data_IF_425611350730
#
_entry.id   IF_425611350730
#
_cell.length_a   1.000
_cell.length_b   1.000
_cell.length_c   1.000
_cell.angle_alpha   90.00
_cell.angle_beta   90.00
_cell.angle_gamma   90.00
#
_symmetry.space_group_name_H-M   'P 1'
#
loop_
_entity.id
_entity.type
_entity.pdbx_description
1 polymer ?
#
# COMPACT_ATOMS: atom_id res chain seq x y z
N UNK A 1 -23.93 -38.44 -84.92
CA UNK A 1 -23.20 -37.38 -84.10
C UNK A 1 -23.97 -36.20 -83.19
N UNK A 2 -24.41 -36.53 -82.18
CA UNK A 2 -24.77 -35.63 -81.56
C UNK A 2 -23.82 -35.75 -80.32
N UNK A 3 -23.34 -35.09 -79.60
CA UNK A 3 -22.74 -34.65 -78.44
C UNK A 3 -23.52 -33.85 -77.41
N UNK A 4 -23.98 -34.09 -76.45
CA UNK A 4 -24.73 -33.22 -75.54
C UNK A 4 -23.84 -32.84 -74.09
N UNK A 5 -23.75 -31.73 -74.53
CA UNK A 5 -22.03 -31.73 -73.15
C UNK A 5 -22.64 -31.86 -71.83
N UNK A 6 -22.27 -32.33 -70.90
CA UNK A 6 -22.86 -31.99 -69.51
C UNK A 6 -21.75 -31.07 -69.03
N UNK A 7 -22.43 -29.46 -68.35
CA UNK A 7 -21.72 -28.88 -67.68
C UNK A 7 -21.24 -29.11 -66.21
N UNK A 8 -20.66 -29.08 -65.70
CA UNK A 8 -20.39 -29.59 -64.43
C UNK A 8 -19.86 -28.37 -63.42
N UNK A 9 -21.13 -28.04 -62.94
CA UNK A 9 -20.53 -26.92 -61.80
C UNK A 9 -19.97 -27.36 -60.57
N UNK A 10 -18.39 -27.48 -60.74
CA UNK A 10 -17.57 -27.23 -59.84
C UNK A 10 -17.27 -25.87 -58.85
N UNK A 11 -18.36 -26.29 -57.33
CA UNK A 11 -18.10 -25.60 -56.54
C UNK A 11 -16.56 -25.42 -55.78
N UNK A 12 -16.14 -24.30 -55.84
CA UNK A 12 -14.09 -23.93 -55.58
C UNK A 12 -14.93 -23.82 -54.13
N UNK A 13 -14.86 -24.68 -53.08
CA UNK A 13 -15.06 -24.19 -51.61
C UNK A 13 -13.78 -22.99 -51.75
N UNK A 14 -14.05 -22.17 -51.59
CA UNK A 14 -12.61 -20.98 -51.48
C UNK A 14 -12.42 -21.43 -49.53
N UNK A 15 -11.40 -22.10 -49.13
CA UNK A 15 -10.74 -22.31 -47.42
C UNK A 15 -10.38 -20.84 -47.59
N UNK A 16 -11.47 -19.67 -47.16
CA UNK A 16 -10.79 -18.87 -46.41
C UNK A 16 -10.19 -18.90 -44.87
N UNK A 17 -8.56 -18.98 -45.26
CA UNK A 17 -7.49 -18.80 -43.91
C UNK A 17 -8.08 -17.95 -43.12
N UNK A 18 -9.10 -18.68 -42.14
CA UNK A 18 -9.18 -18.24 -40.50
C UNK A 18 -7.90 -17.76 -39.90
N UNK A 19 -7.39 -16.65 -39.95
CA UNK A 19 -6.92 -15.73 -39.36
C UNK A 19 -7.34 -15.84 -38.09
N UNK A 20 -6.28 -16.98 -37.48
CA UNK A 20 -6.70 -17.11 -36.29
C UNK A 20 -5.84 -16.39 -35.36
N UNK A 21 -6.48 -15.38 -34.43
CA UNK A 21 -6.03 -14.22 -33.71
C UNK A 21 -4.89 -15.31 -32.71
N UNK A 22 -3.49 -15.17 -33.68
CA UNK A 22 -2.68 -16.43 -32.20
C UNK A 22 -2.13 -15.89 -31.28
N UNK A 23 -2.99 -16.79 -30.61
CA UNK A 23 -3.07 -16.47 -28.82
C UNK A 23 -1.84 -16.83 -28.47
N UNK A 24 -0.80 -15.49 -28.35
CA UNK A 24 0.01 -15.00 -27.65
C UNK A 24 -0.61 -14.93 -26.14
N UNK A 25 -1.20 -15.74 -25.94
CA UNK A 25 -1.93 -15.98 -24.32
C UNK A 25 -0.28 -16.35 -23.64
N UNK A 26 0.44 -15.56 -23.04
CA UNK A 26 1.03 -16.35 -21.87
C UNK A 26 1.39 -17.35 -21.92
N UNK A 27 2.73 -17.36 -22.50
CA UNK A 27 3.68 -18.66 -22.18
C UNK A 27 4.03 -18.76 -20.81
N UNK A 28 4.10 -20.05 -20.53
CA UNK A 28 4.06 -21.31 -19.48
C UNK A 28 5.27 -20.14 -18.47
N UNK A 29 6.44 -20.03 -19.50
CA UNK A 29 7.29 -19.53 -18.63
C UNK A 29 7.36 -18.26 -18.31
N UNK A 30 6.77 -17.24 -18.99
CA UNK A 30 6.42 -15.89 -18.55
C UNK A 30 5.41 -15.85 -17.13
N UNK A 31 4.42 -16.83 -17.54
CA UNK A 31 3.57 -16.95 -16.20
C UNK A 31 4.22 -17.40 -15.12
N UNK A 32 5.03 -18.20 -15.09
CA UNK A 32 5.68 -18.50 -13.75
C UNK A 32 6.73 -17.41 -13.18
N UNK A 33 7.40 -16.95 -13.89
CA UNK A 33 8.32 -15.61 -13.69
C UNK A 33 7.77 -14.79 -12.78
N UNK A 34 6.37 -14.09 -13.75
CA UNK A 34 5.60 -12.87 -13.10
C UNK A 34 5.05 -13.50 -11.85
N UNK A 35 4.63 -14.33 -11.88
CA UNK A 35 3.99 -15.21 -10.60
C UNK A 35 4.82 -15.44 -8.99
N UNK A 36 6.12 -15.10 -8.95
CA UNK A 36 7.33 -15.64 -8.52
C UNK A 36 7.76 -14.18 -8.41
N UNK A 37 7.81 -13.21 -9.28
CA UNK A 37 8.41 -12.02 -9.09
C UNK A 37 7.85 -11.21 -7.46
N UNK A 38 9.04 -10.64 -6.73
CA UNK A 38 8.73 -10.12 -5.88
C UNK A 38 7.93 -8.79 -5.55
N UNK A 39 7.99 -8.29 -7.25
CA UNK A 39 6.90 -7.05 -7.11
C UNK A 39 5.24 -7.63 -7.24
N UNK A 40 5.03 -8.62 -8.15
CA UNK A 40 3.91 -8.93 -7.86
C UNK A 40 3.78 -9.97 -6.45
N UNK A 41 4.34 -10.27 -5.56
CA UNK A 41 4.15 -11.14 -4.49
C UNK A 41 3.73 -9.82 -3.41
N UNK A 42 4.66 -8.53 -3.49
CA UNK A 42 4.36 -7.65 -2.77
C UNK A 42 3.08 -6.92 -2.88
N UNK A 43 2.81 -6.98 -4.45
CA UNK A 43 0.91 -6.17 -4.81
C UNK A 43 -0.23 -7.33 -4.02
N UNK A 44 0.15 -8.32 -3.95
CA UNK A 44 -0.90 -9.15 -3.36
C UNK A 44 -0.08 -9.63 -1.71
N UNK A 45 0.56 -8.88 -1.03
CA UNK A 45 0.76 -9.16 0.70
C UNK A 45 1.34 -10.13 0.70
N UNK A 46 2.25 -11.01 -0.11
CA UNK A 46 2.78 -12.38 0.35
C UNK A 46 3.89 -12.66 0.87
N UNK A 47 3.76 -13.38 2.02
CA UNK A 47 4.75 -13.71 3.62
C UNK A 47 4.73 -15.08 3.52
N UNK A 48 6.40 -15.51 2.61
CA UNK A 48 6.16 -17.03 2.49
C UNK A 48 5.29 -17.55 1.29
N UNK A 49 4.30 -18.23 1.40
CA UNK A 49 3.47 -19.05 0.76
C UNK A 49 1.79 -18.31 0.92
N UNK A 50 1.57 -17.60 1.90
CA UNK A 50 -0.02 -17.21 2.16
C UNK A 50 0.09 -15.46 1.97
N UNK A 51 -0.71 -15.02 1.77
CA UNK A 51 -0.99 -13.39 1.63
C UNK A 51 -1.32 -13.14 3.21
N UNK A 52 -0.85 -11.98 3.54
CA UNK A 52 -1.13 -10.88 4.66
C UNK A 52 -2.98 -10.93 4.69
N UNK A 53 -3.55 -10.72 3.47
CA UNK A 53 -4.61 -10.28 3.00
C UNK A 53 -5.84 -11.39 3.13
N UNK A 54 -6.11 -11.60 3.67
CA UNK A 54 -7.67 -12.72 3.86
C UNK A 54 -8.25 -12.83 2.57
N UNK A 55 -8.55 -14.23 1.82
CA UNK A 55 -9.25 -14.61 0.82
C UNK A 55 -10.68 -14.10 0.93
N UNK A 56 -11.20 -13.68 1.91
CA UNK A 56 -12.59 -13.63 1.74
C UNK A 56 -12.68 -12.33 1.85
N UNK A 57 -11.91 -11.27 2.33
CA UNK A 57 -11.76 -9.82 2.05
C UNK A 57 -12.34 -8.70 0.59
N UNK A 58 -12.19 -9.69 -0.46
CA UNK A 58 -12.59 -9.34 -1.67
C UNK A 58 -11.62 -8.85 -2.75
N UNK A 59 -10.58 -8.86 -2.18
CA UNK A 59 -9.41 -8.38 -2.72
C UNK A 59 -8.94 -9.69 -3.75
N UNK A 60 -9.01 -10.79 -3.42
CA UNK A 60 -8.69 -11.89 -5.06
C UNK A 60 -9.22 -12.01 -5.94
N UNK A 61 -9.13 -11.96 -6.99
CA UNK A 61 -9.91 -12.61 -8.48
C UNK A 61 -9.82 -13.61 -8.15
N UNK A 62 -9.17 -14.34 -7.76
CA UNK A 62 -8.81 -15.90 -7.66
C UNK A 62 -9.83 -16.49 -6.42
N UNK A 63 -10.23 -17.65 -5.91
CA UNK A 63 -10.53 -18.27 -4.95
C UNK A 63 -10.09 -18.96 -4.30
N UNK A 64 -8.68 -19.06 -4.89
CA UNK A 64 -7.45 -19.57 -3.69
C UNK A 64 -6.04 -18.47 -3.75
N UNK A 65 -6.42 -17.18 -4.49
CA UNK A 65 -5.47 -16.28 -4.43
C UNK A 65 -4.85 -15.66 -3.11
N UNK A 66 -5.45 -16.02 -2.18
CA UNK A 66 -4.23 -15.66 -1.15
C UNK A 66 -3.80 -16.59 -0.83
N UNK A 67 -3.34 -17.64 -1.49
CA UNK A 67 -2.02 -18.85 -1.53
C UNK A 67 -1.65 -19.82 -2.81
N UNK A 68 -1.96 -18.91 -3.25
CA UNK A 68 -1.96 -19.04 -5.32
C UNK A 68 -1.49 -17.71 -5.90
N UNK A 69 -0.94 -17.33 -5.61
CA UNK A 69 -0.41 -16.19 -6.62
C UNK A 69 -0.49 -16.04 -7.97
N UNK A 70 -0.21 -17.54 -8.53
CA UNK A 70 0.15 -17.44 -9.95
C UNK A 70 -1.68 -17.86 -10.74
N UNK A 71 -2.02 -18.52 -9.65
CA UNK A 71 -3.65 -18.29 -10.31
C UNK A 71 -4.38 -17.10 -10.02
N UNK A 72 -4.03 -15.81 -9.02
CA UNK A 72 -4.35 -14.94 -9.11
C UNK A 72 -3.83 -13.93 -10.39
N UNK A 73 -2.85 -14.19 -10.78
CA UNK A 73 -1.87 -13.49 -11.85
C UNK A 73 -2.96 -14.14 -13.43
N UNK A 74 -3.10 -15.69 -13.38
CA UNK A 74 -3.98 -16.04 -14.45
C UNK A 74 -5.09 -15.15 -14.49
N UNK A 75 -5.71 -15.40 -13.31
CA UNK A 75 -7.67 -14.61 -13.21
C UNK A 75 -7.38 -12.86 -13.65
N UNK A 76 -5.78 -12.59 -12.64
CA UNK A 76 -6.14 -11.50 -13.57
C UNK A 76 -5.96 -10.43 -14.84
N UNK A 77 -4.85 -11.17 -15.40
CA UNK A 77 -4.23 -11.30 -16.88
C UNK A 77 -5.28 -11.61 -17.92
N UNK A 78 -6.58 -12.41 -17.39
CA UNK A 78 -7.64 -12.96 -18.03
C UNK A 78 -8.79 -12.03 -18.42
N UNK A 79 -9.04 -11.26 -16.96
CA UNK A 79 -9.85 -10.29 -16.75
C UNK A 79 -9.66 -8.92 -17.41
N UNK A 80 -8.61 -8.71 -17.19
CA UNK A 80 -8.00 -7.10 -17.57
C UNK A 80 -8.51 -7.77 -19.34
N UNK A 81 -7.66 -8.89 -19.89
CA UNK A 81 -7.72 -8.63 -21.50
C UNK A 81 -9.15 -8.99 -22.25
N UNK A 82 -10.38 -9.45 -21.39
CA UNK A 82 -11.27 -9.92 -21.69
C UNK A 82 -12.39 -7.86 -21.20
N UNK A 83 -11.97 -7.63 -20.42
CA UNK A 83 -12.23 -5.87 -20.23
C UNK A 83 -11.75 -4.89 -21.44
N UNK A 84 -10.32 -5.15 -21.73
CA UNK A 84 -9.43 -4.63 -22.73
C UNK A 84 -10.71 -4.65 -24.56
N UNK A 85 -11.19 -6.01 -24.11
CA UNK A 85 -11.76 -6.70 -25.57
C UNK A 85 -13.03 -6.24 -25.40
N UNK A 86 -13.96 -6.03 -24.29
CA UNK A 86 -15.27 -5.17 -24.04
C UNK A 86 -15.21 -3.63 -23.65
N UNK A 87 -14.43 -2.94 -24.00
CA UNK A 87 -14.16 -1.85 -23.32
C UNK A 87 -15.37 -1.36 -22.02
N UNK A 88 -15.00 -2.45 -21.45
CA UNK A 88 -15.63 -2.60 -19.76
C UNK A 88 -15.29 -1.28 -18.76
N UNK A 89 -15.66 -0.55 -18.67
CA UNK A 89 -15.44 1.04 -18.24
C UNK A 89 -16.09 0.92 -16.55
N UNK A 90 -15.39 2.16 -15.56
CA UNK A 90 -15.81 1.95 -14.31
C UNK A 90 -15.34 0.72 -13.16
N UNK A 91 -16.22 0.92 -12.18
CA UNK A 91 -15.61 0.06 -10.86
C UNK A 91 -16.03 -1.58 -11.74
N UNK A 92 -16.33 -1.85 -12.38
CA UNK A 92 -16.59 -3.23 -13.31
C UNK A 92 -15.75 -3.51 -13.78
N UNK A 93 -14.41 -2.99 -14.38
CA UNK A 93 -13.46 -3.03 -14.66
C UNK A 93 -12.36 -3.18 -14.10
N UNK A 94 -11.42 -4.44 -13.96
CA UNK A 94 -10.39 -5.18 -13.73
C UNK A 94 -9.19 -3.90 -13.77
N UNK A 95 -8.85 -3.30 -14.57
CA UNK A 95 -7.68 -2.43 -14.69
C UNK A 95 -8.68 -1.21 -13.72
N UNK A 96 -10.07 -0.17 -13.36
CA UNK A 96 -10.03 0.37 -11.95
C UNK A 96 -10.38 0.27 -11.20
N UNK A 97 -10.39 -1.38 -10.58
CA UNK A 97 -10.41 -1.79 -9.51
C UNK A 97 -8.51 -2.55 -9.03
N UNK A 98 -8.00 -2.24 -9.91
CA UNK A 98 -6.98 -2.94 -10.10
C UNK A 98 -5.96 -2.67 -10.82
N UNK A 99 -5.28 -1.31 -10.65
CA UNK A 99 -4.64 -0.45 -11.34
C UNK A 99 -3.23 -0.28 -11.13
N UNK A 100 -2.74 -0.82 -9.84
CA UNK A 100 -1.43 -0.85 -9.54
C UNK A 100 -1.15 -2.57 -10.37
N UNK A 101 -1.93 -3.24 -10.41
CA UNK A 101 -1.46 -4.98 -11.18
C UNK A 101 -1.64 -4.45 -12.30
N UNK A 102 -2.32 -3.40 -12.79
CA UNK A 102 -2.73 -3.14 -14.32
C UNK A 102 -1.32 -2.19 -14.72
N UNK A 103 -0.65 -1.53 -14.03
CA UNK A 103 0.31 -0.83 -14.12
C UNK A 103 1.62 -1.84 -14.10
N UNK A 104 1.87 -3.06 -12.94
CA UNK A 104 2.82 -3.97 -13.14
C UNK A 104 2.83 -5.03 -14.41
N UNK A 105 1.71 -5.37 -15.21
CA UNK A 105 1.75 -6.39 -16.46
C UNK A 105 1.77 -5.57 -17.71
N UNK A 106 1.30 -4.44 -17.54
CA UNK A 106 1.54 -3.51 -18.41
C UNK A 106 3.11 -3.15 -19.25
N UNK A 107 4.19 -3.71 -17.89
CA UNK A 107 5.46 -3.64 -18.30
C UNK A 107 6.03 -5.36 -19.37
N UNK A 108 5.09 -6.07 -19.48
CA UNK A 108 4.92 -7.49 -20.54
C UNK A 108 4.41 -7.70 -20.88
N UNK A 109 3.30 -7.01 -20.78
CA UNK A 109 1.74 -7.37 -21.56
C UNK A 109 1.41 -6.57 -22.49
N UNK A 110 1.19 -6.02 -24.03
CA UNK A 110 1.20 -4.81 -24.53
C UNK A 110 -0.40 -4.17 -24.53
N UNK A 111 -0.99 -5.78 -24.95
CA UNK A 111 -2.55 -5.56 -24.57
C UNK A 111 -2.84 -5.20 -23.53
N UNK A 112 -2.74 -5.39 -22.19
CA UNK A 112 -2.48 -4.36 -21.19
C UNK A 112 -2.26 -3.01 -21.22
N UNK A 113 -1.02 -2.95 -21.45
CA UNK A 113 -0.31 -1.67 -21.77
C UNK A 113 -1.61 -0.44 -22.40
N UNK A 114 -2.02 -1.41 -24.05
CA UNK A 114 -3.26 -0.81 -24.35
C UNK A 114 -4.42 -0.64 -23.97
N UNK A 115 -5.19 -1.75 -22.72
CA UNK A 115 -6.18 -1.10 -22.17
C UNK A 115 -5.92 -0.16 -21.50
N UNK A 116 -5.00 0.44 -20.54
CA UNK A 116 -4.92 0.80 -19.67
C UNK A 116 -4.88 2.78 -20.41
N UNK A 117 -4.76 2.53 -21.31
CA UNK A 117 -4.82 3.99 -22.45
C UNK A 117 -6.39 4.11 -22.36
N UNK A 118 -7.26 3.29 -22.81
CA UNK A 118 -7.98 3.14 -23.67
C UNK A 118 -9.50 3.25 -22.43
N UNK A 119 -9.19 2.37 -21.24
CA UNK A 119 -10.10 2.07 -20.56
C UNK A 119 -10.10 3.63 -19.21
N UNK A 120 -11.17 4.20 -19.06
CA UNK A 120 -11.30 5.54 -18.53
C UNK A 120 -11.99 4.82 -16.65
N UNK A 121 -11.08 5.40 -15.64
CA UNK A 121 -11.50 5.27 -14.56
C UNK A 121 -11.54 6.30 -13.47
N UNK A 122 -12.68 6.92 -13.66
CA UNK A 122 -13.37 8.04 -13.04
C UNK A 122 -12.90 8.39 -11.48
N UNK A 123 -13.22 6.85 -11.02
CA UNK A 123 -13.35 7.24 -9.51
C UNK A 123 -11.84 7.22 -9.05
N UNK A 124 -11.13 6.41 -9.71
CA UNK A 124 -9.51 6.37 -9.25
C UNK A 124 -8.77 7.99 -9.91
N UNK A 125 -9.24 8.15 -11.05
CA UNK A 125 -8.92 9.45 -11.28
C UNK A 125 -9.00 10.72 -10.35
N UNK A 126 -10.23 10.57 -10.40
CA UNK A 126 -10.51 11.57 -8.80
C UNK A 126 -10.08 11.48 -7.79
N UNK A 127 -9.99 10.15 -6.94
CA UNK A 127 -8.50 9.73 -5.85
C UNK A 127 -7.23 10.76 -6.28
N UNK A 128 -7.02 10.37 -7.38
CA UNK A 128 -5.53 10.91 -8.15
C UNK A 128 -5.51 12.92 -7.60
N UNK A 129 -6.75 13.78 -7.69
CA UNK A 129 -6.62 14.43 -7.67
C UNK A 129 -6.73 14.77 -6.20
N UNK A 130 -7.91 14.35 -6.10
CA UNK A 130 -7.61 14.41 -4.02
C UNK A 130 -6.89 14.71 -3.49
N UNK A 131 -6.17 13.33 -3.47
CA UNK A 131 -4.76 12.95 -2.77
C UNK A 131 -3.48 13.31 -3.29
N UNK A 132 -2.89 14.46 -2.87
CA UNK A 132 -1.26 14.76 -3.61
C UNK A 132 -0.46 13.26 -3.44
N UNK A 133 0.55 13.15 -4.35
CA UNK A 133 1.79 12.41 -3.86
C UNK A 133 3.27 13.15 -4.35
N UNK A 134 3.31 14.32 -4.36
CA UNK A 134 4.32 15.61 -4.72
C UNK A 134 5.74 14.37 -3.76
N UNK A 135 4.98 14.66 -2.12
CA UNK A 135 5.53 14.45 -1.41
C UNK A 135 5.23 13.22 -0.33
N UNK A 136 5.67 11.90 -0.45
CA UNK A 136 5.47 10.87 0.10
C UNK A 136 6.35 10.29 1.46
N UNK A 137 5.82 10.12 2.53
CA UNK A 137 6.72 10.16 3.95
C UNK A 137 6.27 9.30 4.73
N UNK A 138 6.58 8.90 5.94
CA UNK A 138 6.55 8.34 6.81
C UNK A 138 6.85 9.40 8.12
N UNK A 139 5.30 9.23 9.41
CA UNK A 139 5.78 9.96 10.57
C UNK A 139 5.39 9.53 11.56
N UNK A 140 6.02 9.56 12.67
CA UNK A 140 6.17 8.75 13.60
C UNK A 140 5.83 9.77 14.91
N UNK A 141 4.89 9.44 15.28
CA UNK A 141 4.39 10.38 17.00
C UNK A 141 4.92 9.30 18.05
N UNK A 142 6.34 9.98 18.95
CA UNK A 142 6.95 9.40 20.00
C UNK A 142 5.71 8.43 20.96
N UNK A 143 6.72 7.52 21.90
CA UNK A 143 5.49 6.52 22.56
C UNK A 143 4.49 7.48 23.51
N UNK A 144 3.58 6.76 24.08
CA UNK A 144 2.70 7.90 25.13
C UNK A 144 2.92 7.55 26.13
N UNK A 145 3.57 7.92 27.33
CA UNK A 145 4.15 8.15 28.59
C UNK A 145 2.71 7.91 29.83
N UNK A 146 1.16 8.17 28.48
CA UNK A 146 -0.17 7.89 29.09
C UNK A 146 -0.83 6.47 29.42
N UNK A 147 -0.97 5.98 27.95
CA UNK A 147 -1.31 5.12 27.17
C UNK A 147 -0.84 3.67 26.87
N UNK A 148 -0.97 2.65 27.84
CA UNK A 148 0.10 1.27 27.63
C UNK A 148 0.16 1.00 26.39
N UNK A 149 -1.59 1.25 25.68
CA UNK A 149 -1.81 0.23 24.24
C UNK A 149 -1.14 1.32 23.05
N UNK A 150 -0.29 2.44 23.43
CA UNK A 150 0.75 3.51 22.27
C UNK A 150 2.22 3.17 23.02
N UNK A 151 2.86 2.70 23.37
CA UNK A 151 4.13 2.25 24.18
C UNK A 151 5.09 2.35 23.35
N UNK A 152 4.82 1.46 22.00
CA UNK A 152 5.62 1.38 20.97
C UNK A 152 5.61 2.69 19.74
N UNK A 153 4.67 3.65 20.14
CA UNK A 153 4.84 4.77 19.13
C UNK A 153 3.72 4.37 18.27
N UNK A 154 3.02 5.46 17.73
CA UNK A 154 2.64 5.26 16.16
C UNK A 154 2.93 5.84 14.97
N UNK A 155 2.92 4.97 13.79
CA UNK A 155 3.27 5.33 12.76
C UNK A 155 2.17 5.25 11.49
N UNK A 156 2.63 6.39 10.36
CA UNK A 156 1.49 6.18 9.53
C UNK A 156 2.39 7.15 8.13
N UNK A 157 1.90 6.80 6.65
CA UNK A 157 2.06 7.21 5.94
C UNK A 157 1.89 8.57 5.81
N UNK A 158 2.51 9.43 5.32
CA UNK A 158 2.19 11.09 5.09
C UNK A 158 2.08 11.04 2.98
N UNK A 159 0.74 11.68 2.63
CA UNK A 159 1.06 12.40 1.53
C UNK A 159 0.50 13.79 1.58
N UNK A 160 1.51 14.14 0.83
CA UNK A 160 1.00 16.15 0.97
C UNK A 160 1.87 16.12 -0.64
N UNK A 161 1.32 17.22 -0.99
CA UNK A 161 1.60 18.12 -2.56
C UNK A 161 0.74 19.45 -2.71
N UNK A 162 0.82 20.25 -3.82
CA UNK A 162 -0.44 20.78 -4.20
C UNK A 162 -1.29 20.36 -5.51
N UNK A 163 -2.36 20.83 -4.79
CA UNK A 163 -3.42 20.23 -5.88
C UNK A 163 -3.39 21.00 -7.03
N UNK A 164 -3.34 19.86 -8.47
CA UNK A 164 -3.07 20.49 -9.73
C UNK A 164 -3.82 20.85 -10.63
N UNK A 165 -5.23 21.04 -9.98
CA UNK A 165 -6.31 21.87 -10.62
C UNK A 165 -7.28 21.66 -9.58
N UNK A 166 -8.45 22.87 -9.67
CA UNK A 166 -9.23 23.03 -9.12
C UNK A 166 -10.33 22.10 -8.78
N UNK A 167 -10.61 21.60 -7.95
CA UNK A 167 -11.88 20.73 -7.68
C UNK A 167 -12.92 20.94 -6.52
N UNK A 168 -13.72 20.51 -6.85
CA UNK A 168 -15.36 21.33 -6.37
C UNK A 168 -15.98 19.66 -6.19
N UNK A 169 -16.85 19.17 -4.88
CA UNK A 169 -17.42 18.02 -4.91
C UNK A 169 -18.47 18.37 -3.81
N UNK A 170 -19.69 17.97 -4.05
CA UNK A 170 -21.10 17.91 -2.98
C UNK A 170 -20.94 16.61 -2.99
N UNK A 171 -20.73 16.24 -1.57
CA UNK A 171 -20.98 14.61 -1.15
C UNK A 171 -22.54 14.53 -0.64
N UNK A 172 -23.37 13.48 -1.10
CA UNK A 172 -24.95 12.98 -0.85
C UNK A 172 -24.74 13.45 0.61
N UNK A 173 -24.11 13.34 1.55
CA UNK A 173 -24.61 14.33 3.32
C UNK A 173 -24.39 15.45 3.27
N UNK A 174 -24.24 16.18 2.05
CA UNK A 174 -24.12 18.24 2.17
C UNK A 174 -22.46 18.36 2.22
N UNK A 175 -21.12 17.55 2.73
CA UNK A 175 -20.27 17.85 2.75
C UNK A 175 -19.84 17.79 1.51
N UNK A 176 -18.99 19.02 1.26
CA UNK A 176 -18.14 19.67 0.24
C UNK A 176 -16.63 19.70 0.59
N UNK A 177 -15.92 19.29 -0.51
CA UNK A 177 -14.81 19.11 -0.62
C UNK A 177 -14.45 20.17 -1.96
N UNK A 178 -13.61 21.45 -1.53
CA UNK A 178 -13.63 22.08 -2.48
C UNK A 178 -11.96 22.70 -2.53
N UNK A 179 -11.20 22.76 -3.05
CA UNK A 179 -9.69 23.24 -3.36
C UNK A 179 -9.74 23.99 -4.62
N UNK A 180 -8.23 24.98 -4.78
CA UNK A 180 -7.94 25.59 -6.23
C UNK A 180 -6.65 24.90 -6.28
N UNK A 181 -6.29 24.92 -7.99
CA UNK A 181 -5.16 24.36 -7.60
C UNK A 181 -3.83 25.54 -7.05
N UNK A 182 -3.13 24.48 -6.68
CA UNK A 182 -1.65 25.83 -5.69
C UNK A 182 -2.08 25.41 -4.52
N UNK A 183 -3.25 25.03 -3.65
CA UNK A 183 -3.82 25.16 -2.57
C UNK A 183 -2.92 23.26 -2.23
N UNK A 184 -1.82 23.84 -0.79
CA UNK A 184 -1.08 22.97 -0.66
C UNK A 184 -2.19 21.62 0.37
N UNK A 185 -2.15 20.46 0.08
CA UNK A 185 -3.32 19.47 0.52
C UNK A 185 -2.20 18.33 1.34
N UNK A 186 -2.53 17.68 2.53
CA UNK A 186 -1.47 17.08 3.47
C UNK A 186 -2.52 15.61 4.12
N UNK A 187 -2.67 14.46 4.01
CA UNK A 187 -3.24 13.37 4.12
C UNK A 187 -2.15 12.51 4.95
N UNK A 188 -2.65 11.92 5.56
CA UNK A 188 -2.25 10.53 6.79
C UNK A 188 -3.40 9.22 5.98
N UNK A 189 -2.42 8.24 6.55
CA UNK A 189 -2.66 6.63 5.64
C UNK A 189 -2.29 6.36 7.28
N UNK A 190 -3.44 5.92 8.02
CA UNK A 190 -3.01 5.13 8.98
C UNK A 190 -3.81 3.59 8.60
N UNK A 191 -2.74 2.54 9.47
CA UNK A 191 -3.65 1.34 9.56
C UNK A 191 -3.64 0.95 11.09
N UNK A 192 -4.90 0.72 11.39
CA UNK A 192 -5.34 0.13 12.60
C UNK A 192 -6.34 -0.81 12.74
N UNK A 193 -6.59 -1.48 14.32
CA UNK A 193 -7.67 -2.97 13.57
C UNK A 193 -8.91 -2.06 14.08
N UNK A 194 -9.72 -2.50 13.11
CA UNK A 194 -11.48 -2.52 13.10
C UNK A 194 -11.90 -2.92 14.50
N UNK A 195 -12.20 -1.95 15.25
CA UNK A 195 -12.54 -2.60 16.73
C UNK A 195 -14.20 -1.91 16.68
N UNK A 196 -15.14 -2.88 16.63
CA UNK A 196 -16.22 -3.04 17.43
C UNK A 196 -15.77 -3.89 18.47
N UNK A 197 -14.47 -3.15 19.65
CA UNK A 197 -14.19 -4.52 20.45
C UNK A 197 -14.35 -3.43 21.50
N UNK A 198 -15.96 -3.56 22.02
CA UNK A 198 -16.01 -3.06 23.61
C UNK A 198 -15.18 -3.26 24.73
N UNK A 199 -14.38 -2.85 25.28
CA UNK A 199 -13.07 -2.36 26.23
C UNK A 199 -13.89 -3.48 26.95
N UNK A 200 -13.79 -4.44 27.03
CA UNK A 200 -12.94 -5.98 28.20
C UNK A 200 -11.76 -6.70 28.02
N UNK A 201 -11.26 -7.32 29.31
CA UNK A 201 -10.16 -7.93 28.88
C UNK A 201 -9.63 -9.33 28.20
N UNK A 202 -10.77 -9.86 27.64
CA UNK A 202 -10.80 -10.81 26.53
C UNK A 202 -10.36 -10.06 25.41
N UNK A 203 -10.70 -9.27 24.45
CA UNK A 203 -10.64 -8.24 23.58
C UNK A 203 -9.50 -8.27 23.49
N UNK A 204 -8.93 -7.54 24.38
CA UNK A 204 -7.46 -7.16 25.00
C UNK A 204 -6.41 -8.55 24.18
N UNK A 205 -6.72 -9.72 25.35
CA UNK A 205 -5.96 -10.76 24.56
C UNK A 205 -6.25 -11.59 23.60
N UNK A 206 -7.26 -11.16 22.72
CA UNK A 206 -8.07 -11.71 21.30
C UNK A 206 -6.91 -10.25 20.57
N UNK A 207 -6.41 -9.31 20.78
CA UNK A 207 -5.98 -8.29 20.11
C UNK A 207 -4.47 -8.99 20.59
N UNK A 208 -3.72 -9.73 21.16
CA UNK A 208 -2.67 -9.88 21.64
C UNK A 208 -2.29 -11.51 20.81
N UNK A 209 -3.28 -12.18 20.97
CA UNK A 209 -3.35 -13.92 20.33
C UNK A 209 -4.04 -13.97 19.57
N UNK A 210 -4.87 -13.21 18.74
CA UNK A 210 -6.29 -13.10 17.60
C UNK A 210 -6.10 -12.59 16.24
N UNK A 211 -6.35 -12.45 14.94
CA UNK A 211 -6.56 -12.26 14.09
C UNK A 211 -7.78 -10.92 13.64
N UNK A 212 -7.23 -9.49 14.18
CA UNK A 212 -8.84 -8.26 14.18
C UNK A 212 -8.50 -8.28 12.62
N UNK A 213 -9.97 -7.44 12.29
CA UNK A 213 -10.20 -6.77 11.00
C UNK A 213 -8.89 -5.35 10.83
N UNK A 214 -7.94 -5.40 10.10
CA UNK A 214 -7.52 -4.11 10.29
C UNK A 214 -8.36 -3.34 8.48
N UNK A 215 -7.44 -1.84 8.70
CA UNK A 215 -8.50 -1.33 7.63
C UNK A 215 -7.65 0.21 7.39
N UNK A 216 -7.04 0.07 6.16
CA UNK A 216 -6.17 1.74 5.78
C UNK A 216 -7.33 3.00 6.31
N UNK A 217 -6.93 3.78 6.63
CA UNK A 217 -7.89 5.13 7.04
C UNK A 217 -6.97 6.17 6.41
N UNK A 218 -7.85 7.27 5.20
CA UNK A 218 -7.18 8.05 4.86
C UNK A 218 -8.24 9.55 5.62
N UNK A 219 -6.90 10.40 6.29
CA UNK A 219 -7.53 11.03 7.32
C UNK A 219 -6.88 12.83 6.78
N UNK A 220 -7.28 13.90 7.08
CA UNK A 220 -6.34 15.04 7.01
C UNK A 220 -5.52 15.12 7.97
N UNK A 221 -4.35 15.58 7.77
CA UNK A 221 -2.56 15.26 7.93
C UNK A 221 -2.95 16.30 9.06
N UNK A 222 -3.38 17.56 9.54
CA UNK A 222 -4.16 18.59 10.74
C UNK A 222 -4.62 17.76 11.68
N UNK A 223 -5.42 17.32 11.50
CA UNK A 223 -6.30 16.46 12.41
C UNK A 223 -5.42 15.62 13.39
N UNK A 224 -4.72 14.60 12.02
CA UNK A 224 -3.71 13.52 13.35
C UNK A 224 -2.74 14.56 13.77
N UNK A 225 -2.21 15.12 13.32
CA UNK A 225 -0.64 16.26 14.15
C UNK A 225 -1.75 16.71 15.27
N UNK A 226 -2.84 17.01 15.40
CA UNK A 226 -3.48 17.95 16.28
C UNK A 226 -3.83 16.78 17.43
N UNK A 227 -4.45 15.61 17.13
CA UNK A 227 -4.58 14.51 18.02
C UNK A 227 -3.26 14.17 18.43
N UNK A 228 -1.86 14.19 18.06
CA UNK A 228 -0.76 13.93 18.43
C UNK A 228 -0.15 15.09 19.29
N UNK A 229 -0.04 16.11 18.73
CA UNK A 229 0.68 17.28 19.28
C UNK A 229 -0.12 18.07 20.73
N UNK A 230 -1.54 18.13 20.41
CA UNK A 230 -2.54 18.81 21.46
C UNK A 230 -2.78 17.73 22.75
N UNK A 231 -3.73 16.79 21.84
CA UNK A 231 -4.36 16.19 22.56
C UNK A 231 -3.71 15.03 23.45
N UNK A 232 -2.53 14.26 22.68
CA UNK A 232 -1.61 13.29 23.95
C UNK A 232 -0.26 14.12 23.77
N UNK A 233 -0.20 15.18 23.37
CA UNK A 233 1.27 15.62 23.84
C UNK A 233 2.61 14.76 23.58
N UNK A 234 2.52 14.16 22.27
CA UNK A 234 3.64 13.23 21.51
C UNK A 234 4.21 14.54 21.04
N UNK A 235 5.98 14.16 20.61
CA UNK A 235 6.25 14.87 20.00
C UNK A 235 6.71 14.48 18.51
N UNK A 236 6.78 14.12 17.39
CA UNK A 236 6.52 14.24 15.89
C UNK A 236 7.33 14.17 14.95
N UNK A 237 7.86 13.02 14.57
CA UNK A 237 9.29 12.89 13.54
C UNK A 237 7.91 12.69 12.13
N UNK A 238 8.79 13.48 11.40
CA UNK A 238 8.59 13.35 9.88
C UNK A 238 9.49 12.63 8.77
N UNK A 239 9.05 12.24 8.05
CA UNK A 239 10.80 11.84 7.23
C UNK A 239 10.21 11.59 5.74
N UNK A 240 10.63 12.71 4.27
CA UNK A 240 10.06 12.38 3.68
C UNK A 240 11.23 11.25 3.33
N UNK A 241 10.77 10.63 2.21
CA UNK A 241 11.05 9.05 1.48
C UNK A 241 11.92 9.78 0.28
N UNK A 242 12.75 9.33 -0.06
CA UNK A 242 13.51 9.01 -1.61
C UNK A 242 12.79 8.04 -2.62
N UNK A 243 11.92 8.48 -3.30
CA UNK A 243 10.45 7.56 -4.03
C UNK A 243 10.76 8.26 -5.39
N UNK A 244 10.90 8.23 -6.44
CA UNK A 244 10.71 8.26 -7.70
C UNK A 244 9.30 8.44 -8.20
N UNK A 245 9.05 9.52 -9.38
CA UNK A 245 7.51 9.37 -9.88
C UNK A 245 7.15 8.16 -10.33
N UNK A 246 7.62 7.03 -10.60
CA UNK A 246 6.85 5.80 -10.71
C UNK A 246 6.44 5.04 -10.19
N UNK A 247 7.52 4.91 -8.41
CA UNK A 247 7.35 4.60 -7.08
C UNK A 247 6.13 5.39 -6.45
N UNK A 248 6.06 6.25 -6.93
CA UNK A 248 5.05 7.52 -6.05
C UNK A 248 3.65 7.19 -6.57
N UNK A 249 3.52 6.51 -8.07
CA UNK A 249 2.54 6.44 -8.65
C UNK A 249 1.84 4.72 -8.85
N UNK A 250 2.86 4.04 -8.45
CA UNK A 250 2.61 2.42 -7.75
C UNK A 250 2.15 2.53 -6.70
N UNK A 251 2.55 3.22 -5.10
CA UNK A 251 2.25 3.72 -3.95
C UNK A 251 0.85 3.89 -4.09
N UNK A 252 0.49 4.63 -4.56
CA UNK A 252 -1.13 5.74 -5.05
C UNK A 252 -1.76 4.59 -5.62
N UNK A 253 -1.51 3.92 -6.51
CA UNK A 253 -2.26 2.63 -7.23
C UNK A 253 -2.66 2.01 -6.00
N UNK A 254 -1.77 1.61 -5.62
CA UNK A 254 -1.83 -0.06 -4.79
C UNK A 254 -3.11 0.63 -3.37
N UNK A 255 -2.71 1.89 -2.75
CA UNK A 255 -3.58 2.20 -2.17
C UNK A 255 -5.04 1.99 -2.19
N UNK A 256 -5.25 2.66 -3.78
CA UNK A 256 -6.51 2.37 -4.06
C UNK A 256 -7.21 1.21 -4.24
N UNK A 257 -6.24 0.02 -4.39
CA UNK A 257 -6.90 -0.94 -4.84
C UNK A 257 -7.00 -2.08 -3.35
N UNK A 258 -6.53 -1.36 -2.17
CA UNK A 258 -6.57 -1.19 -0.89
C UNK A 258 -7.69 -0.91 0.11
N UNK A 259 -8.57 0.26 -0.80
CA UNK A 259 -9.55 0.67 -0.48
C UNK A 259 -10.98 0.00 -0.13
N UNK A 260 -11.50 -0.48 0.74
CA UNK A 260 -12.48 -1.29 1.91
C UNK A 260 -12.41 -2.20 1.88
N UNK A 261 -11.04 -2.49 1.67
CA UNK A 261 -10.84 -3.99 1.98
C UNK A 261 -10.29 -4.33 3.75
N UNK A 262 -10.76 -5.36 3.81
CA UNK A 262 -10.43 -5.87 5.28
C UNK A 262 -9.03 -6.73 5.47
N UNK A 263 -8.32 -6.40 6.12
CA UNK A 263 -6.93 -6.67 6.19
C UNK A 263 -6.44 -7.56 7.16
N UNK A 264 -6.16 -8.92 7.68
CA UNK A 264 -5.49 -9.29 9.17
C UNK A 264 -5.03 -8.24 9.61
N UNK A 265 -5.27 -8.51 10.66
CA UNK A 265 -4.49 -7.32 11.65
C UNK A 265 -4.20 -8.01 12.95
N UNK A 266 -2.74 -7.77 13.22
CA UNK A 266 -2.05 -8.33 14.54
C UNK A 266 -1.08 -7.74 15.24
N UNK A 267 -0.98 -7.59 16.53
CA UNK A 267 0.03 -6.31 16.99
C UNK A 267 1.33 -7.14 16.88
N UNK A 268 1.83 -8.31 16.86
CA UNK A 268 2.79 -8.69 16.58
C UNK A 268 3.98 -8.49 14.98
N UNK A 269 3.24 -9.51 14.28
CA UNK A 269 3.69 -9.25 12.91
C UNK A 269 2.66 -9.03 11.54
N UNK A 270 1.26 -8.33 12.36
CA UNK A 270 0.80 -7.45 10.89
C UNK A 270 -0.31 -5.72 11.77
N UNK A 271 0.89 -5.06 12.40
CA UNK A 271 0.69 -4.34 12.85
C UNK A 271 0.79 -2.85 11.65
N UNK A 272 0.21 -1.62 12.28
CA UNK A 272 1.02 -0.27 11.51
C UNK A 272 1.72 -0.36 11.05
N UNK A 273 3.18 -0.73 11.30
CA UNK A 273 4.66 -0.84 10.99
C UNK A 273 4.39 -1.87 9.75
N UNK A 274 4.11 -3.08 9.79
CA UNK A 274 4.04 -3.96 8.70
C UNK A 274 3.20 -3.95 7.48
N UNK A 275 1.85 -2.99 7.63
CA UNK A 275 1.12 -2.46 6.90
C UNK A 275 2.32 -1.51 5.62
N UNK A 276 2.43 -0.52 6.51
CA UNK A 276 3.51 0.26 5.95
C UNK A 276 4.60 -0.20 5.10
N UNK A 277 5.19 -0.94 5.63
CA UNK A 277 6.18 -2.05 5.06
C UNK A 277 5.62 -2.78 3.63
N UNK A 278 4.50 -3.38 3.61
CA UNK A 278 4.17 -4.14 2.57
C UNK A 278 3.58 -2.98 1.45
N UNK A 279 2.69 -1.95 1.56
CA UNK A 279 2.88 -0.32 0.57
C UNK A 279 3.92 -0.18 -0.27
N UNK A 280 5.39 -0.22 0.92
CA UNK A 280 6.63 0.82 0.57
C UNK A 280 7.31 -0.60 -0.23
N UNK A 281 7.13 -1.88 0.08
CA UNK A 281 7.50 -2.89 -1.15
C UNK A 281 7.06 -2.76 -2.23
N UNK A 282 6.04 -3.02 -2.42
CA UNK A 282 5.21 -2.44 -3.95
C UNK A 282 5.98 -1.27 -4.65
N UNK A 283 6.26 -0.27 -4.11
CA UNK A 283 6.80 0.90 -4.92
C UNK A 283 8.34 0.05 -5.44
N UNK A 284 9.05 -0.29 -4.22
CA UNK A 284 10.53 -0.79 -4.67
C UNK A 284 11.03 -1.63 -3.21
N UNK A 285 11.56 -2.77 -3.21
CA UNK A 285 12.09 -3.50 -2.44
C UNK A 285 13.23 -3.05 -1.94
N UNK A 286 13.85 -2.17 -1.80
CA UNK A 286 14.82 -1.37 -1.00
C UNK A 286 14.28 -0.99 0.00
N UNK A 287 12.75 -0.64 0.07
CA UNK A 287 12.28 -0.37 1.06
C UNK A 287 11.93 -1.59 2.32
N UNK A 288 11.93 -2.77 1.58
CA UNK A 288 11.45 -3.21 2.46
C UNK A 288 12.97 -4.19 3.74
N UNK A 289 12.64 -4.21 4.91
CA UNK A 289 14.19 -4.91 5.30
C UNK A 289 13.77 -5.88 6.31
N UNK A 290 14.09 -7.78 5.95
CA UNK A 290 13.87 -8.62 6.57
C UNK A 290 14.17 -8.30 7.31
N UNK A 291 13.56 -9.34 8.61
CA UNK A 291 13.63 -9.36 9.89
C UNK A 291 14.21 -10.53 10.75
N UNK A 292 15.28 -10.81 11.65
CA UNK A 292 15.46 -11.96 11.92
C UNK A 292 14.94 -11.98 13.53
N UNK A 293 14.19 -11.00 13.84
CA UNK A 293 12.85 -10.93 14.91
C UNK A 293 11.56 -11.44 14.73
N UNK A 294 10.41 -11.78 15.33
CA UNK A 294 9.27 -11.93 15.16
C UNK A 294 8.73 -10.15 14.97
N UNK A 295 8.85 -9.46 15.33
CA UNK A 295 8.56 -8.08 15.41
C UNK A 295 9.58 -7.17 14.84
N UNK A 296 9.49 -5.87 14.62
CA UNK A 296 9.80 -4.56 14.30
C UNK A 296 9.09 -3.57 14.88
N UNK A 297 10.03 -2.38 15.41
CA UNK A 297 9.01 -1.23 16.18
C UNK A 297 9.22 -0.32 15.00
N UNK A 298 8.40 0.92 15.03
CA UNK A 298 8.37 1.69 13.66
C UNK A 298 9.91 2.64 13.83
N UNK A 299 10.68 2.83 14.71
CA UNK A 299 11.84 3.71 15.44
C UNK A 299 12.88 2.47 14.87
N UNK A 300 12.84 0.90 14.53
CA UNK A 300 14.29 0.05 14.19
C UNK A 300 13.96 0.02 12.76
N UNK A 301 12.59 0.12 11.92
CA UNK A 301 12.26 0.30 10.87
C UNK A 301 12.61 1.81 10.08
N UNK A 302 12.56 2.83 10.72
CA UNK A 302 12.52 3.78 10.43
C UNK A 302 14.42 4.17 10.22
N UNK A 303 15.08 3.47 11.79
CA UNK A 303 16.49 3.56 11.42
C UNK A 303 17.14 2.68 10.33
N UNK A 304 16.37 1.41 10.50
CA UNK A 304 16.69 0.71 8.87
C UNK A 304 16.78 1.72 7.10
N UNK A 305 15.59 2.13 7.56
CA UNK A 305 15.39 3.61 5.78
C UNK A 305 16.41 4.37 5.84
N UNK A 306 16.85 4.81 6.75
CA UNK A 306 18.06 6.03 7.42
C UNK A 306 19.17 5.18 7.00
N UNK A 307 19.39 4.19 7.16
CA UNK A 307 21.08 3.34 7.09
C UNK A 307 20.72 3.06 5.49
N UNK A 308 19.98 2.26 4.69
CA UNK A 308 19.58 2.59 3.20
C UNK A 308 19.37 3.48 2.17
N UNK A 309 19.41 4.75 3.25
CA UNK A 309 19.74 5.70 1.90
C UNK A 309 18.04 6.69 1.38
N UNK A 310 16.85 5.81 2.40
CA UNK A 310 15.99 5.95 1.73
C UNK A 310 14.92 7.52 2.71
N UNK A 311 15.39 7.85 3.14
CA UNK A 311 15.27 9.08 3.15
C UNK A 311 16.00 10.24 3.60
N UNK A 312 15.21 11.45 2.66
CA UNK A 312 15.40 12.62 1.98
C UNK A 312 15.83 13.97 3.20
N UNK A 313 14.85 14.26 3.95
CA UNK A 313 14.41 15.06 5.03
C UNK A 313 14.10 14.51 6.24
N UNK A 314 14.16 14.79 7.57
CA UNK A 314 13.69 14.95 8.68
C UNK A 314 13.32 16.07 9.14
N UNK A 315 12.33 16.39 9.36
CA UNK A 315 11.25 17.35 10.38
C UNK A 315 11.53 16.34 12.01
N UNK A 316 10.95 17.56 13.05
CA UNK A 316 11.01 17.15 13.98
C UNK A 316 9.69 18.29 14.77
N UNK A 317 9.14 17.69 15.32
CA UNK A 317 7.85 19.14 15.67
C UNK A 317 7.40 18.69 17.37
N UNK A 318 7.80 19.50 18.72
CA UNK A 318 7.39 19.12 19.71
C UNK A 318 6.03 19.65 20.17
N UNK A 319 5.26 19.14 20.99
CA UNK A 319 3.86 19.64 21.62
C UNK A 319 4.48 21.33 22.62
N UNK A 320 3.78 22.31 22.79
CA UNK A 320 4.14 23.28 23.04
C UNK A 320 4.65 23.23 24.57
N UNK A 321 4.15 22.40 25.57
CA UNK A 321 4.44 22.03 26.97
C UNK A 321 6.02 21.46 27.23
N UNK A 322 6.42 21.20 25.94
CA UNK A 322 7.75 20.79 25.73
C UNK A 322 9.18 21.31 25.02
N UNK A 323 8.46 22.28 24.42
CA UNK A 323 9.31 22.89 23.36
C UNK A 323 10.50 23.71 24.46
N UNK A 324 10.35 24.43 25.38
CA UNK A 324 11.41 24.76 26.30
C UNK A 324 12.12 23.73 27.01
N UNK A 325 11.88 22.68 27.33
CA UNK A 325 13.29 21.72 27.22
C UNK A 325 13.90 21.14 26.43
N UNK A 326 13.14 21.27 24.47
CA UNK A 326 13.75 20.77 23.68
C UNK A 326 15.08 21.77 23.32
N UNK A 327 14.42 23.07 23.31
CA UNK A 327 15.12 24.23 23.33
C UNK A 327 16.61 24.32 24.03
N UNK A 328 16.32 23.73 25.02
CA UNK A 328 17.54 23.44 26.23
C UNK A 328 18.27 22.87 26.08
N UNK A 329 17.60 21.48 25.72
CA UNK A 329 18.47 20.29 25.96
C UNK A 329 18.33 19.22 25.00
N UNK A 330 17.67 20.04 23.83
CA UNK A 330 17.75 19.08 22.54
C UNK A 330 16.81 17.94 22.57
N UNK A 331 16.30 17.01 21.14
CA UNK A 331 15.30 16.22 21.27
C UNK A 331 16.20 15.16 21.48
N UNK A 332 14.86 13.88 22.25
CA UNK A 332 16.06 12.69 22.34
C UNK A 332 15.43 11.56 20.79
N UNK A 333 17.31 11.76 20.41
CA UNK A 333 17.03 11.78 18.67
C UNK A 333 16.94 9.87 18.55
N UNK A 334 16.09 9.60 18.03
CA UNK A 334 15.68 7.84 17.79
C UNK A 334 16.55 7.57 16.96
N UNK A 335 17.67 8.39 16.56
CA UNK A 335 18.62 7.43 15.42
C UNK A 335 19.96 6.81 16.44
N UNK A 336 19.98 8.21 17.81
CA UNK A 336 20.82 7.52 18.95
C UNK A 336 20.77 6.85 19.78
N UNK A 337 19.20 6.41 20.10
CA UNK A 337 19.00 5.35 20.84
C UNK A 337 19.22 4.20 21.06
N UNK A 338 19.99 2.98 20.22
CA UNK A 338 20.80 1.88 20.55
C UNK A 338 21.96 2.24 21.22
N UNK A 339 22.85 3.24 21.18
CA UNK A 339 23.55 3.54 21.85
C UNK A 339 23.51 3.52 23.24
N UNK A 340 22.20 4.24 23.92
CA UNK A 340 22.10 4.19 25.00
C UNK A 340 21.71 3.07 25.96
N UNK A 341 20.83 2.40 25.44
CA UNK A 341 20.29 1.16 26.06
C UNK A 341 21.63 -0.15 26.17
N UNK A 342 22.61 0.23 25.32
CA UNK A 342 24.01 -0.78 25.72
C UNK A 342 24.67 0.06 26.35
N UNK A 343 24.62 1.62 26.37
CA UNK A 343 25.82 2.02 27.84
C UNK A 343 24.94 1.89 29.19
N UNK A 344 23.46 1.49 29.33
CA UNK A 344 22.87 1.96 30.65
C UNK A 344 22.60 0.07 31.04
N UNK A 345 23.13 -0.60 29.89
CA UNK A 345 23.35 -2.37 30.77
C UNK A 345 24.88 -2.73 30.91
N UNK A 346 25.31 -1.88 30.51
CA UNK A 346 27.75 -1.85 31.04
C UNK A 346 27.49 -1.03 31.85
N UNK A 347 26.59 0.19 32.23
CA UNK A 347 27.03 0.76 33.48
C UNK A 347 26.24 0.49 34.36
N UNK A 348 25.26 -0.90 34.58
CA UNK A 348 24.49 -1.33 36.07
C UNK A 348 25.09 -2.38 36.23
N UNK A 349 26.16 -3.48 35.65
CA UNK A 349 26.66 -4.49 36.10
C UNK A 349 27.81 -4.44 37.08
N UNK A 350 28.70 -3.18 37.74
CA UNK A 350 30.05 -3.45 38.38
C UNK A 350 29.71 -2.72 39.70
N UNK A 351 28.47 -2.40 40.20
CA UNK A 351 28.16 -1.97 41.15
C UNK A 351 27.02 -2.44 42.38
N UNK A 352 27.07 -3.63 42.92
CA UNK A 352 25.43 -4.04 43.49
C UNK A 352 25.88 -5.40 44.10
N UNK A 353 27.33 -6.49 44.33
CA UNK A 353 27.26 -7.71 44.59
C UNK A 353 28.40 -7.19 45.48
N UNK A 354 28.79 -6.93 46.86
CA UNK A 354 29.39 -7.75 47.76
C UNK A 354 29.32 -6.76 48.92
N UNK A 355 28.35 -6.82 49.61
CA UNK A 355 27.38 -6.72 51.16
C UNK A 355 26.83 -7.28 51.12
#
# INVERSE_FOLDING_TARGET
MRILLRIIIVCAVILIPTFGLDSHLESKPLIQSLSTSQQWLSLLHFRGKESLINQKSGFFLSSDGSKNAQNELLVTINTMLEDASLAKEGEESTFCRYPARAMFLSQFIPEIKKGIKLIRCDSFMEFMQIVPFDDVGLTYATESDIYPGSAMGHIYLTLQGEAKQDFHKVFSEGNVLDFKKGDYLSYGISFFADADLGINPISYIRAIIGKLNGVYSLSPLDNIDFEYLQNEERTIWRFTLDLDSKEKQLIAAHLWELRDKSIDYSFIDHNCNDALKNILRVANESFFTEQSKPYQTPVEYIQSLQNAGKIVKVETQSPKNKQKFVDKYGYNDIFKLVKVLKQCWDTHIVAGILY
#
